data_IF_975169303858
#
_entry.id   IF_975169303858
#
_cell.length_a   1.000
_cell.length_b   1.000
_cell.length_c   1.000
_cell.angle_alpha   90.00
_cell.angle_beta   90.00
_cell.angle_gamma   90.00
#
_symmetry.space_group_name_H-M   'P 1'
#
loop_
_entity.id
_entity.type
_entity.pdbx_description
1 polymer ?
#
# COMPACT_ATOMS: atom_id res chain seq x y z
N UNK A 1 41.20 1.49 -16.11
CA UNK A 1 39.91 2.20 -15.86
C UNK A 1 38.55 0.97 -16.47
N UNK A 2 37.97 0.39 -15.05
CA UNK A 2 37.11 -0.09 -15.82
C UNK A 2 35.91 0.59 -15.15
N UNK A 3 34.28 0.89 -16.14
CA UNK A 3 33.53 1.47 -16.00
C UNK A 3 32.83 0.84 -14.55
N UNK A 4 32.60 2.30 -13.56
CA UNK A 4 32.22 1.75 -12.45
C UNK A 4 30.82 1.73 -12.96
N UNK A 5 29.93 0.61 -12.99
CA UNK A 5 28.75 0.84 -13.40
C UNK A 5 27.74 1.13 -12.55
N UNK A 6 27.41 2.84 -12.64
CA UNK A 6 26.54 3.52 -12.64
C UNK A 6 24.96 3.02 -12.24
N UNK A 7 24.71 2.20 -11.14
CA UNK A 7 23.68 1.40 -10.42
C UNK A 7 23.82 2.21 -9.07
N UNK A 8 24.03 3.44 -9.33
CA UNK A 8 23.71 4.65 -7.60
C UNK A 8 22.57 4.38 -6.80
N UNK A 9 23.15 4.19 -5.96
CA UNK A 9 21.47 4.30 -4.94
C UNK A 9 20.47 5.40 -5.50
N UNK A 10 19.59 4.89 -6.00
CA UNK A 10 18.30 5.71 -6.64
C UNK A 10 17.25 5.29 -5.62
N UNK A 11 16.92 6.52 -5.01
CA UNK A 11 15.41 6.42 -4.33
C UNK A 11 14.29 6.82 -5.22
N UNK A 12 13.56 6.04 -5.57
CA UNK A 12 12.32 6.59 -6.41
C UNK A 12 11.19 6.97 -6.05
N UNK A 13 11.15 8.45 -6.55
CA UNK A 13 9.86 8.69 -6.51
C UNK A 13 8.83 8.85 -7.36
N UNK A 14 7.63 8.01 -7.07
CA UNK A 14 6.55 8.26 -7.78
C UNK A 14 5.37 8.56 -7.00
N UNK A 15 5.12 9.35 -8.24
CA UNK A 15 4.02 10.76 -8.00
C UNK A 15 2.94 10.39 -9.32
N UNK A 16 1.57 9.93 -8.49
CA UNK A 16 0.75 9.93 -9.16
C UNK A 16 -0.25 10.99 -9.56
N UNK A 17 -0.72 11.45 -10.10
CA UNK A 17 -1.77 13.16 -10.39
C UNK A 17 -2.82 12.89 -11.81
N UNK A 18 -3.56 13.80 -11.25
CA UNK A 18 -4.60 13.66 -12.09
C UNK A 18 -4.98 15.42 -12.64
N UNK A 19 -4.82 15.87 -13.87
CA UNK A 19 -4.69 17.17 -14.39
C UNK A 19 -6.01 17.98 -15.01
N UNK A 20 -6.87 18.43 -15.12
CA UNK A 20 -7.68 19.22 -15.98
C UNK A 20 -6.86 20.09 -17.10
N UNK A 21 -7.15 20.10 -18.24
CA UNK A 21 -6.07 21.00 -19.50
C UNK A 21 -7.50 21.47 -20.02
N UNK A 22 -7.74 22.86 -20.90
CA UNK A 22 -8.49 23.64 -21.56
C UNK A 22 -7.75 23.30 -22.68
N UNK A 23 -7.99 22.96 -23.75
CA UNK A 23 -7.23 22.73 -24.91
C UNK A 23 -7.66 23.65 -26.08
N UNK A 24 -8.69 24.41 -25.78
CA UNK A 24 -9.48 24.82 -26.98
C UNK A 24 -8.67 26.66 -27.08
N UNK A 25 -7.26 26.53 -26.30
CA UNK A 25 -6.30 27.67 -26.55
C UNK A 25 -5.53 27.47 -27.95
N UNK A 26 -5.96 28.34 -28.98
CA UNK A 26 -5.38 27.71 -30.12
C UNK A 26 -4.05 28.27 -30.39
N UNK A 27 -3.23 29.09 -29.22
CA UNK A 27 -1.99 28.95 -29.38
C UNK A 27 -0.88 28.39 -29.66
N UNK A 28 0.17 28.18 -31.08
CA UNK A 28 1.40 27.62 -30.96
C UNK A 28 2.12 28.01 -30.11
N UNK A 29 2.80 27.31 -28.84
CA UNK A 29 3.75 27.73 -28.44
C UNK A 29 3.64 28.22 -26.78
N UNK A 30 2.26 29.08 -26.53
CA UNK A 30 1.43 29.37 -25.07
C UNK A 30 1.37 28.07 -24.68
N UNK A 31 2.08 27.57 -23.09
CA UNK A 31 2.01 26.45 -22.54
C UNK A 31 0.75 27.03 -21.44
N UNK A 32 0.10 25.79 -20.92
CA UNK A 32 -0.43 26.23 -19.85
C UNK A 32 0.48 25.60 -18.95
N UNK A 33 0.51 26.49 -17.54
CA UNK A 33 1.82 25.50 -16.30
C UNK A 33 0.61 25.22 -15.48
N UNK A 34 0.35 23.79 -14.88
CA UNK A 34 0.00 23.31 -13.94
C UNK A 34 0.94 23.79 -12.61
N UNK A 35 -0.15 23.89 -11.42
CA UNK A 35 0.38 24.20 -10.39
C UNK A 35 1.79 23.44 -9.82
N UNK A 36 2.99 24.38 -9.25
CA UNK A 36 4.09 23.81 -9.01
C UNK A 36 3.75 22.55 -7.97
N UNK A 37 5.18 21.57 -7.82
CA UNK A 37 4.36 20.53 -6.61
C UNK A 37 5.96 20.48 -6.27
N UNK A 38 6.16 20.51 -4.97
CA UNK A 38 7.27 20.03 -4.40
C UNK A 38 6.84 18.60 -3.65
N UNK A 39 8.26 18.15 -3.90
CA UNK A 39 7.91 16.55 -3.16
C UNK A 39 8.34 16.62 -1.39
N UNK A 40 7.68 16.00 -1.01
CA UNK A 40 8.03 15.73 0.52
C UNK A 40 9.20 14.86 0.68
N UNK A 41 10.65 15.35 1.26
CA UNK A 41 11.48 14.82 1.62
C UNK A 41 12.46 14.55 0.73
N UNK A 42 12.58 15.47 -0.53
CA UNK A 42 13.22 15.24 -1.81
C UNK A 42 14.45 16.52 -1.80
N UNK A 43 15.14 17.02 -1.34
CA UNK A 43 15.69 18.21 -0.73
C UNK A 43 15.47 19.61 -1.82
N UNK A 44 13.77 19.09 -1.93
CA UNK A 44 13.83 20.93 -2.84
C UNK A 44 12.99 20.19 -4.01
N UNK A 45 12.64 19.14 -4.63
CA UNK A 45 12.91 18.86 -5.98
C UNK A 45 11.21 19.12 -5.71
N UNK A 46 11.51 20.37 -7.26
CA UNK A 46 10.03 21.02 -7.24
C UNK A 46 9.75 20.76 -8.83
N UNK A 47 8.38 20.24 -9.17
CA UNK A 47 7.95 20.19 -10.74
C UNK A 47 6.98 20.65 -10.86
N UNK A 48 6.47 20.74 -12.43
CA UNK A 48 4.69 21.08 -13.03
C UNK A 48 4.81 20.51 -14.51
N UNK A 49 3.52 20.57 -14.23
CA UNK A 49 3.59 20.39 -15.63
C UNK A 49 3.03 21.21 -16.69
N UNK A 50 3.90 21.22 -18.28
CA UNK A 50 3.48 22.38 -18.88
C UNK A 50 3.02 21.72 -20.79
N UNK A 51 1.30 22.16 -20.29
CA UNK A 51 0.66 21.83 -21.87
C UNK A 51 0.49 22.69 -22.30
N UNK A 52 0.73 22.23 -24.07
CA UNK A 52 0.60 23.25 -24.65
C UNK A 52 -0.64 22.48 -25.74
N UNK A 53 -1.83 23.06 -25.83
CA UNK A 53 -2.70 23.27 -26.50
C UNK A 53 -2.76 23.05 -27.84
N UNK A 54 -2.20 23.75 -28.38
CA UNK A 54 -1.60 24.04 -29.93
C UNK A 54 -0.68 23.33 -30.26
N UNK A 55 0.17 23.06 -29.77
CA UNK A 55 1.40 22.60 -30.01
C UNK A 55 2.88 23.30 -29.17
N UNK A 56 3.96 23.05 -28.65
CA UNK A 56 4.87 23.63 -28.57
C UNK A 56 5.76 24.98 -29.17
N UNK A 57 5.80 23.96 -30.77
CA UNK A 57 6.33 25.29 -32.04
C UNK A 57 5.55 24.47 -33.22
N UNK A 58 6.03 24.98 -33.86
CA UNK A 58 5.10 25.16 -35.46
C UNK A 58 4.80 23.76 -35.94
N UNK A 59 5.94 23.06 -35.92
CA UNK A 59 6.57 21.54 -36.18
C UNK A 59 5.54 20.72 -35.58
N UNK A 60 5.17 21.21 -34.27
CA UNK A 60 3.99 20.17 -33.50
C UNK A 60 2.49 20.65 -33.61
N UNK A 61 2.05 21.87 -34.20
CA UNK A 61 0.89 22.19 -34.81
C UNK A 61 -0.03 20.92 -34.88
N UNK A 62 -1.01 21.47 -34.55
CA UNK A 62 -2.46 20.11 -34.45
C UNK A 62 -2.36 19.13 -33.84
N UNK A 63 -1.38 19.26 -32.91
CA UNK A 63 -0.50 18.03 -32.07
C UNK A 63 -1.05 18.72 -30.25
N UNK A 64 -1.49 17.97 -29.38
CA UNK A 64 -1.22 18.49 -28.12
C UNK A 64 0.20 18.11 -27.80
N UNK A 65 1.03 18.97 -27.02
CA UNK A 65 2.42 18.54 -26.68
C UNK A 65 2.46 18.71 -24.95
N UNK A 66 3.06 17.72 -24.28
CA UNK A 66 3.21 17.89 -22.91
C UNK A 66 4.54 17.61 -22.11
N UNK A 67 5.10 18.11 -21.34
CA UNK A 67 5.98 17.95 -20.56
C UNK A 67 6.28 18.13 -19.62
N UNK A 68 6.66 17.29 -18.39
CA UNK A 68 7.28 17.54 -16.88
C UNK A 68 8.56 18.64 -17.07
N UNK A 69 8.47 19.29 -16.42
CA UNK A 69 9.62 20.03 -15.87
C UNK A 69 10.05 19.95 -14.09
N UNK A 70 10.94 19.85 -13.67
CA UNK A 70 11.50 19.95 -12.75
C UNK A 70 12.83 21.05 -12.91
N UNK A 71 12.88 21.96 -11.56
CA UNK A 71 13.44 22.84 -11.00
C UNK A 71 15.38 22.57 -11.23
N UNK A 72 15.36 21.21 -10.32
CA UNK A 72 16.53 20.62 -10.00
C UNK A 72 16.80 19.48 -11.32
N UNK A 73 17.80 19.88 -11.91
CA UNK A 73 17.98 18.40 -12.98
C UNK A 73 18.04 17.36 -12.15
N UNK A 74 16.84 16.38 -12.96
CA UNK A 74 16.99 14.95 -11.68
C UNK A 74 17.02 13.83 -13.06
N UNK A 75 17.63 12.54 -12.40
CA UNK A 75 16.97 11.48 -13.08
C UNK A 75 15.68 11.20 -13.37
N UNK A 76 14.79 11.10 -14.38
CA UNK A 76 13.83 10.75 -14.00
C UNK A 76 12.95 9.79 -14.99
N UNK A 77 11.78 8.96 -14.68
CA UNK A 77 10.94 8.26 -15.87
C UNK A 77 9.32 8.98 -15.42
N UNK A 78 8.64 9.37 -16.51
CA UNK A 78 7.60 10.04 -16.89
C UNK A 78 6.29 8.68 -17.68
N UNK A 79 5.15 8.83 -17.33
CA UNK A 79 4.15 8.29 -17.88
C UNK A 79 3.08 8.97 -18.16
N UNK A 80 2.59 9.25 -18.72
CA UNK A 80 1.23 10.32 -19.19
C UNK A 80 0.44 9.27 -20.22
N UNK A 81 -1.30 9.13 -19.23
CA UNK A 81 -1.88 8.92 -20.13
C UNK A 81 -3.21 9.37 -20.40
N UNK A 82 -4.39 9.56 -20.81
CA UNK A 82 -5.35 10.10 -20.92
C UNK A 82 -6.63 9.39 -20.66
N UNK A 83 -7.17 9.89 -19.79
CA UNK A 83 -8.74 8.98 -19.70
C UNK A 83 -9.62 8.91 -20.65
N UNK A 84 -10.23 8.10 -20.92
CA UNK A 84 -10.80 7.37 -21.68
C UNK A 84 -10.10 6.94 -23.16
N UNK A 85 -8.97 7.15 -22.74
CA UNK A 85 -7.93 6.88 -24.29
C UNK A 85 -7.32 5.35 -24.11
N UNK A 86 -7.03 4.70 -24.99
CA UNK A 86 -5.66 4.28 -25.47
C UNK A 86 -4.11 4.57 -25.22
N UNK A 87 -4.35 6.11 -25.88
CA UNK A 87 -2.82 7.19 -25.74
C UNK A 87 -2.43 6.91 -24.38
N UNK A 88 -1.18 6.18 -23.79
CA UNK A 88 -0.15 6.35 -23.00
C UNK A 88 0.90 6.06 -23.51
N UNK A 89 2.00 7.43 -22.72
CA UNK A 89 3.48 7.59 -23.42
C UNK A 89 4.53 7.15 -21.97
N UNK A 90 4.98 6.25 -22.47
CA UNK A 90 6.39 6.86 -21.44
C UNK A 90 7.39 6.93 -21.54
N UNK A 91 8.61 7.42 -21.12
CA UNK A 91 10.07 8.15 -21.35
C UNK A 91 10.73 8.02 -19.90
N UNK A 92 11.96 7.80 -20.35
CA UNK A 92 12.69 7.97 -19.07
C UNK A 92 13.82 8.41 -19.72
N UNK A 93 14.78 9.66 -18.85
CA UNK A 93 15.91 10.13 -18.69
C UNK A 93 16.94 9.03 -18.71
N UNK A 94 17.67 9.22 -19.61
CA UNK A 94 19.05 8.59 -19.48
C UNK A 94 20.19 9.34 -18.11
N UNK A 95 20.32 10.54 -18.48
CA UNK A 95 20.75 11.27 -17.71
C UNK A 95 20.25 13.00 -16.58
N UNK A 96 20.19 13.22 -15.64
CA UNK A 96 19.67 13.98 -14.93
C UNK A 96 18.77 15.23 -16.02
N UNK A 97 17.60 15.58 -16.35
CA UNK A 97 16.93 15.87 -17.12
C UNK A 97 15.78 17.45 -15.97
N UNK A 98 16.14 18.62 -16.80
CA UNK A 98 15.49 19.80 -16.21
C UNK A 98 13.80 19.48 -16.72
N UNK A 99 13.47 19.00 -17.84
CA UNK A 99 12.83 18.51 -18.93
C UNK A 99 12.44 17.14 -19.56
N UNK A 100 11.18 16.49 -19.31
CA UNK A 100 11.05 15.52 -20.41
C UNK A 100 9.42 15.46 -20.93
N UNK A 101 9.32 14.77 -22.02
CA UNK A 101 8.07 14.92 -22.38
C UNK A 101 7.88 14.61 -24.05
N UNK A 102 7.10 14.96 -25.00
CA UNK A 102 6.37 15.20 -26.13
C UNK A 102 6.17 15.88 -26.69
N UNK A 103 6.68 16.36 -27.76
CA UNK A 103 6.18 17.72 -28.76
C UNK A 103 4.79 16.97 -29.62
N UNK A 104 4.85 15.61 -29.84
CA UNK A 104 4.03 15.16 -30.65
C UNK A 104 2.92 13.70 -29.89
N UNK A 105 2.22 14.56 -28.44
CA UNK A 105 1.91 13.61 -27.78
C UNK A 105 0.89 12.74 -28.33
N UNK A 106 -0.12 13.78 -28.72
CA UNK A 106 -1.34 13.11 -29.38
C UNK A 106 -2.47 13.83 -30.43
N UNK A 107 -2.82 13.85 -31.15
CA UNK A 107 -3.56 14.75 -32.30
C UNK A 107 -4.77 15.19 -32.16
N UNK A 108 -4.88 16.37 -32.55
CA UNK A 108 -6.45 17.15 -32.44
C UNK A 108 -7.47 16.09 -32.73
N UNK A 109 -7.31 15.11 -33.24
CA UNK A 109 -8.36 14.49 -34.12
C UNK A 109 -8.44 13.57 -33.00
N UNK A 110 -7.82 12.81 -32.90
CA UNK A 110 -7.77 11.86 -31.48
C UNK A 110 -8.33 11.99 -29.69
N UNK A 111 -7.81 13.55 -29.99
CA UNK A 111 -8.24 14.22 -28.43
C UNK A 111 -9.98 14.77 -28.51
N UNK A 112 -10.75 14.98 -29.85
CA UNK A 112 -11.84 15.82 -29.96
C UNK A 112 -12.71 14.93 -29.67
N UNK A 113 -13.17 13.59 -29.72
CA UNK A 113 -14.29 12.37 -29.14
C UNK A 113 -14.08 12.71 -27.23
N UNK A 114 -12.99 12.92 -27.00
CA UNK A 114 -12.26 12.37 -25.58
C UNK A 114 -12.74 13.92 -24.49
N UNK A 115 -13.31 14.66 -24.92
CA UNK A 115 -13.61 16.40 -24.35
C UNK A 115 -14.93 15.94 -23.38
N UNK A 116 -15.01 15.75 -22.61
CA UNK A 116 -16.18 16.32 -20.92
C UNK A 116 -16.05 17.96 -20.77
N UNK A 117 -17.01 18.54 -21.39
CA UNK A 117 -17.38 20.28 -21.34
C UNK A 117 -15.57 21.17 -21.56
N UNK A 118 -14.62 20.84 -22.73
CA UNK A 118 -14.08 21.10 -23.46
C UNK A 118 -12.41 21.28 -22.39
N UNK A 119 -12.67 20.02 -21.47
CA UNK A 119 -11.28 19.57 -21.12
C UNK A 119 -10.46 18.87 -21.20
N UNK A 120 -9.83 18.31 -20.76
CA UNK A 120 -9.01 17.05 -21.03
C UNK A 120 -8.33 16.35 -19.44
N UNK A 121 -8.87 15.00 -19.49
CA UNK A 121 -8.44 14.53 -17.89
C UNK A 121 -6.97 13.94 -18.09
N UNK A 122 -5.93 14.67 -18.08
CA UNK A 122 -4.83 13.69 -17.83
C UNK A 122 -4.42 12.65 -16.74
N UNK A 123 -3.56 11.56 -16.62
CA UNK A 123 -2.87 11.12 -15.82
C UNK A 123 -1.82 10.77 -15.79
N UNK A 124 -0.92 11.46 -15.05
CA UNK A 124 0.84 11.75 -15.26
C UNK A 124 1.20 10.82 -13.81
N UNK A 125 2.12 10.06 -14.37
CA UNK A 125 2.92 9.28 -13.01
C UNK A 125 4.26 9.66 -13.44
N UNK A 126 4.86 10.21 -12.51
CA UNK A 126 6.62 10.43 -12.32
C UNK A 126 7.15 9.70 -11.62
N UNK A 127 8.27 9.41 -11.95
CA UNK A 127 9.34 8.65 -10.78
C UNK A 127 10.60 9.23 -10.97
N UNK A 128 11.15 9.81 -10.12
CA UNK A 128 11.86 10.51 -9.49
C UNK A 128 13.07 9.31 -9.47
N UNK A 129 14.24 9.28 -9.77
CA UNK A 129 15.51 8.74 -9.33
C UNK A 129 16.71 9.96 -8.78
N UNK A 130 16.27 9.95 -7.48
CA UNK A 130 17.07 10.68 -6.37
C UNK A 130 18.50 10.37 -5.82
N UNK A 131 19.80 10.52 -6.07
CA UNK A 131 20.93 9.61 -5.73
C UNK A 131 20.63 10.14 -3.85
N UNK A 132 20.84 8.64 -3.55
CA UNK A 132 20.64 9.00 -1.93
C UNK A 132 21.92 9.64 -1.18
N UNK A 133 21.49 11.42 -0.88
CA UNK A 133 22.72 11.67 0.09
C UNK A 133 23.69 10.76 0.81
N UNK A 134 25.02 10.44 -0.35
CA UNK A 134 25.96 9.46 0.91
C UNK A 134 26.35 10.81 1.52
N UNK A 135 26.51 9.58 2.70
CA UNK A 135 26.87 10.60 4.18
C UNK A 135 28.00 11.20 4.09
N UNK A 136 28.41 12.32 4.95
CA UNK A 136 29.91 12.88 4.56
C UNK A 136 30.58 11.95 5.43
N UNK A 137 31.67 11.53 4.44
CA UNK A 137 33.00 10.70 4.37
C UNK A 137 33.34 10.11 5.50
N UNK A 138 32.49 9.24 6.36
CA UNK A 138 33.05 8.28 6.99
C UNK A 138 33.72 7.09 6.17
N UNK A 139 34.97 7.20 6.39
CA UNK A 139 35.83 6.38 5.64
C UNK A 139 34.84 4.86 5.44
N UNK A 140 35.68 4.72 3.62
CA UNK A 140 34.31 3.53 3.89
C UNK A 140 34.26 2.71 4.44
N UNK A 141 33.28 2.17 5.26
CA UNK A 141 33.69 0.77 6.02
C UNK A 141 33.43 -0.04 5.22
N UNK A 142 32.80 -0.25 3.90
CA UNK A 142 33.15 -1.26 2.88
C UNK A 142 34.49 -1.48 2.53
N UNK A 143 35.19 -0.42 2.35
CA UNK A 143 37.04 -0.56 2.07
C UNK A 143 37.37 -1.48 3.32
N UNK A 144 36.87 -1.51 4.26
CA UNK A 144 37.66 -2.64 5.55
C UNK A 144 37.59 -3.80 5.11
N UNK A 145 36.62 -4.15 4.10
CA UNK A 145 36.75 -6.18 4.60
C UNK A 145 37.72 -5.80 2.99
N UNK A 146 38.32 -4.99 2.40
CA UNK A 146 39.61 -5.75 2.01
C UNK A 146 40.66 -5.32 2.09
N UNK A 147 41.01 -4.75 3.61
CA UNK A 147 42.11 -4.32 3.85
C UNK A 147 42.45 -4.83 5.55
N UNK A 148 41.01 -5.13 6.17
CA UNK A 148 41.42 -5.75 7.49
C UNK A 148 40.48 -7.20 7.42
N UNK A 149 41.44 -8.05 8.04
CA UNK A 149 40.52 -9.38 8.29
C UNK A 149 39.27 -9.12 9.00
N UNK A 150 38.10 -10.13 9.08
CA UNK A 150 37.18 -10.30 9.38
C UNK A 150 37.26 -11.20 10.58
N UNK A 151 36.72 -10.76 11.39
CA UNK A 151 36.70 -11.46 13.40
C UNK A 151 35.29 -11.87 13.82
N UNK A 152 34.83 -12.35 13.23
CA UNK A 152 33.09 -12.29 13.75
C UNK A 152 32.54 -13.04 12.33
N UNK A 153 31.76 -14.62 12.96
CA UNK A 153 30.91 -14.92 12.06
C UNK A 153 29.32 -14.88 12.33
N UNK A 154 28.70 -14.15 11.35
CA UNK A 154 27.34 -14.44 11.40
C UNK A 154 26.74 -16.18 10.55
N UNK A 155 25.68 -16.84 11.54
CA UNK A 155 25.93 -18.15 10.89
C UNK A 155 23.94 -17.99 10.43
N UNK A 156 23.73 -18.60 9.38
CA UNK A 156 22.34 -18.57 9.11
C UNK A 156 21.76 -19.85 8.55
N UNK A 157 21.45 -20.93 8.95
CA UNK A 157 20.83 -21.84 8.58
C UNK A 157 22.73 -22.37 8.48
N UNK A 158 23.01 -22.84 6.77
CA UNK A 158 24.07 -23.45 6.35
C UNK A 158 25.07 -22.47 5.92
N UNK A 159 24.53 -21.00 5.95
CA UNK A 159 25.35 -20.03 5.74
C UNK A 159 26.23 -19.45 6.67
N UNK A 160 27.48 -19.09 6.20
CA UNK A 160 28.15 -18.50 6.98
C UNK A 160 28.54 -16.61 6.30
N UNK A 161 28.55 -16.00 7.10
CA UNK A 161 28.99 -14.23 6.79
C UNK A 161 30.15 -13.93 7.78
N UNK A 162 31.25 -13.60 6.97
CA UNK A 162 32.54 -13.05 7.90
C UNK A 162 32.41 -11.56 8.03
N UNK A 163 32.42 -10.91 9.14
CA UNK A 163 32.10 -9.86 9.50
C UNK A 163 33.03 -9.54 11.05
N UNK A 164 32.73 -7.37 10.77
CA UNK A 164 33.53 -7.31 11.71
C UNK A 164 33.17 -7.13 12.88
N UNK A 165 33.28 -7.05 14.33
CA UNK A 165 32.99 -7.06 15.73
C UNK A 165 32.60 -5.57 15.69
N UNK A 166 33.76 -4.74 15.51
CA UNK A 166 33.22 -3.33 15.55
C UNK A 166 32.50 -2.39 14.66
N UNK A 167 32.33 -3.14 13.55
CA UNK A 167 31.26 -1.98 12.41
C UNK A 167 29.57 -2.76 13.36
N UNK A 168 29.73 -4.01 13.51
CA UNK A 168 28.07 -4.78 14.11
C UNK A 168 28.18 -3.57 15.27
N UNK A 169 29.17 -4.02 15.78
CA UNK A 169 28.88 -3.16 17.73
C UNK A 169 28.43 -1.29 17.57
N UNK A 170 29.71 -0.98 16.58
CA UNK A 170 29.31 0.60 16.20
C UNK A 170 27.50 0.66 15.01
N UNK A 171 27.25 0.04 14.88
CA UNK A 171 25.56 0.21 13.93
C UNK A 171 24.89 0.04 14.70
N UNK A 172 24.94 -0.94 15.59
CA UNK A 172 24.07 -1.98 16.41
C UNK A 172 23.98 -2.11 17.77
N UNK A 173 23.45 -1.49 18.77
CA UNK A 173 23.48 -1.27 20.47
C UNK A 173 23.38 -2.75 20.90
N UNK A 174 22.19 -3.70 19.89
CA UNK A 174 22.43 -4.93 20.43
C UNK A 174 23.63 -5.88 20.36
N UNK A 175 23.72 -5.56 19.10
CA UNK A 175 25.44 -6.34 18.60
C UNK A 175 26.45 -6.24 19.59
N UNK A 176 26.51 -4.69 20.00
CA UNK A 176 27.47 -3.79 20.78
C UNK A 176 27.30 -4.67 22.30
N UNK A 177 25.80 -4.94 23.24
CA UNK A 177 25.66 -5.83 24.29
C UNK A 177 26.39 -6.70 23.98
N UNK A 178 25.85 -7.77 22.90
CA UNK A 178 26.32 -9.31 22.73
C UNK A 178 27.83 -9.63 22.83
N UNK A 179 28.35 -8.41 21.87
CA UNK A 179 29.74 -8.55 22.13
C UNK A 179 30.84 -7.92 22.85
N UNK A 180 30.15 -7.41 23.43
CA UNK A 180 30.92 -6.72 24.85
C UNK A 180 30.77 -6.93 26.10
N UNK A 181 29.48 -8.11 26.18
CA UNK A 181 29.29 -8.84 27.34
C UNK A 181 29.83 -10.64 27.61
N UNK A 182 29.85 -10.72 28.54
CA UNK A 182 30.34 -12.27 29.24
C UNK A 182 29.19 -13.41 28.43
N UNK A 183 29.30 -13.32 26.89
CA UNK A 183 27.83 -13.81 26.46
C UNK A 183 28.78 -15.27 25.55
N UNK A 184 27.97 -16.17 25.16
CA UNK A 184 28.90 -17.22 24.34
C UNK A 184 29.37 -16.51 22.68
N UNK A 185 28.47 -15.47 22.49
CA UNK A 185 28.50 -14.92 21.11
C UNK A 185 29.95 -14.78 21.32
N UNK A 186 30.16 -13.60 22.41
CA UNK A 186 31.09 -12.72 22.64
C UNK A 186 32.64 -13.95 22.49
N UNK A 187 32.50 -15.07 22.97
CA UNK A 187 33.60 -16.10 23.69
C UNK A 187 34.04 -16.50 22.15
N UNK A 188 32.78 -17.23 21.69
CA UNK A 188 32.93 -18.31 19.97
C UNK A 188 33.15 -17.09 18.93
N UNK A 189 32.96 -16.25 19.18
CA UNK A 189 33.06 -15.38 18.04
C UNK A 189 32.40 -15.41 16.81
N UNK A 190 31.03 -15.93 17.32
CA UNK A 190 29.88 -16.57 15.74
C UNK A 190 28.62 -15.92 16.65
N UNK A 191 27.99 -16.01 15.93
CA UNK A 191 26.44 -15.57 16.72
C UNK A 191 25.46 -16.83 15.15
N UNK A 192 24.26 -17.16 15.83
CA UNK A 192 23.69 -17.84 15.31
C UNK A 192 22.11 -17.08 14.86
N UNK A 193 21.87 -16.77 13.78
CA UNK A 193 20.67 -16.49 13.63
C UNK A 193 19.45 -17.26 12.74
N UNK A 194 18.36 -17.36 13.42
CA UNK A 194 17.51 -18.26 12.70
C UNK A 194 15.91 -17.59 12.52
N UNK A 195 16.23 -16.81 12.67
CA UNK A 195 14.59 -15.86 11.94
C UNK A 195 14.27 -15.43 10.96
N UNK A 196 15.49 -15.28 10.15
CA UNK A 196 15.81 -14.37 8.87
C UNK A 196 16.33 -15.54 8.18
N UNK A 197 16.10 -15.32 6.79
CA UNK A 197 16.52 -15.69 5.83
C UNK A 197 17.90 -14.95 5.32
N UNK A 198 19.09 -15.61 4.87
CA UNK A 198 20.51 -15.25 4.19
C UNK A 198 20.28 -13.73 4.04
N UNK A 199 19.53 -13.68 2.58
CA UNK A 199 19.30 -12.69 1.65
C UNK A 199 19.04 -11.28 2.89
N UNK A 200 18.35 -11.53 3.77
CA UNK A 200 17.75 -10.24 4.69
C UNK A 200 18.92 -9.56 5.56
N UNK A 201 19.53 -10.90 6.04
CA UNK A 201 20.92 -10.71 6.87
C UNK A 201 22.06 -10.18 6.33
N UNK A 202 22.36 -11.09 5.07
CA UNK A 202 23.52 -9.91 4.13
C UNK A 202 22.68 -8.49 3.33
N UNK A 203 21.91 -8.49 3.25
CA UNK A 203 21.41 -6.61 2.64
C UNK A 203 21.12 -6.08 4.15
N UNK A 204 20.63 -6.41 5.00
CA UNK A 204 21.35 -5.36 6.44
C UNK A 204 22.25 -5.62 6.97
N UNK A 205 23.71 -6.18 7.05
CA UNK A 205 24.76 -6.15 7.05
C UNK A 205 25.28 -5.25 6.30
N UNK A 206 25.03 -5.45 4.40
CA UNK A 206 25.71 -4.38 3.60
C UNK A 206 25.46 -2.74 3.79
N UNK A 207 24.31 -2.84 4.63
CA UNK A 207 23.83 -1.40 4.98
C UNK A 207 24.78 -0.99 5.93
N UNK A 208 25.49 -1.65 7.23
CA UNK A 208 26.05 -1.82 8.14
C UNK A 208 27.26 -1.40 7.66
N UNK A 209 27.63 -1.93 6.53
CA UNK A 209 29.19 -1.66 5.99
C UNK A 209 28.84 -0.18 4.86
N UNK A 210 27.54 0.22 5.03
CA UNK A 210 27.37 1.40 3.93
C UNK A 210 27.80 0.89 2.54
N UNK A 211 26.79 0.29 2.32
CA UNK A 211 26.73 -0.85 0.91
C UNK A 211 25.40 -0.46 0.57
N UNK A 212 25.36 -0.50 -0.82
CA UNK A 212 23.92 -0.19 -1.41
C UNK A 212 23.28 -2.06 -1.57
N UNK A 213 21.65 -1.86 -1.22
CA UNK A 213 21.12 -2.63 -1.37
C UNK A 213 21.12 -3.46 -2.38
N UNK A 214 21.44 -4.79 -2.60
CA UNK A 214 21.37 -5.46 -4.09
C UNK A 214 19.76 -5.56 -4.92
N UNK A 215 18.88 -6.08 -3.83
CA UNK A 215 17.58 -6.25 -3.86
C UNK A 215 16.50 -5.87 -3.39
N UNK A 216 16.26 -4.87 -3.85
CA UNK A 216 14.81 -3.65 -3.75
C UNK A 216 13.73 -4.47 -3.89
N UNK A 217 13.10 -5.68 -3.55
CA UNK A 217 12.29 -6.55 -3.61
C UNK A 217 11.94 -6.14 -1.93
N UNK A 218 10.09 -5.95 -1.92
CA UNK A 218 9.44 -5.43 -0.86
C UNK A 218 9.10 -6.82 0.45
N UNK A 219 9.98 -8.04 0.27
CA UNK A 219 9.87 -8.92 1.23
C UNK A 219 11.28 -9.17 1.76
N UNK A 220 12.22 -8.66 1.01
CA UNK A 220 13.62 -7.88 1.36
C UNK A 220 13.61 -6.79 2.36
N UNK A 221 13.12 -5.64 1.82
CA UNK A 221 13.14 -4.75 2.48
C UNK A 221 12.14 -4.96 4.19
N UNK A 222 11.08 -5.55 3.73
CA UNK A 222 10.18 -5.34 5.31
C UNK A 222 11.08 -6.72 5.89
N UNK A 223 11.97 -7.72 5.18
CA UNK A 223 12.65 -8.29 6.19
C UNK A 223 13.49 -7.39 7.03
N UNK A 224 14.56 -6.66 6.47
CA UNK A 224 15.10 -6.01 6.79
C UNK A 224 14.69 -4.70 8.17
N UNK A 225 13.92 -4.07 7.66
CA UNK A 225 12.70 -3.68 8.55
C UNK A 225 12.64 -4.60 9.84
N UNK A 226 11.61 -5.83 9.67
CA UNK A 226 11.74 -6.75 11.08
C UNK A 226 13.20 -7.12 12.11
N UNK A 227 14.52 -7.21 11.25
CA UNK A 227 15.87 -7.90 11.22
C UNK A 227 16.52 -6.19 11.93
N UNK A 228 15.73 -4.84 11.58
CA UNK A 228 16.02 -4.04 12.43
C UNK A 228 15.66 -3.64 13.70
N UNK A 229 14.13 -4.40 13.56
CA UNK A 229 13.20 -3.76 14.81
C UNK A 229 13.90 -4.90 16.06
N UNK A 230 14.88 -5.81 15.47
CA UNK A 230 15.15 -7.04 16.59
C UNK A 230 17.04 -6.64 17.12
N UNK A 231 17.62 -6.15 15.72
CA UNK A 231 18.87 -5.57 16.22
C UNK A 231 19.53 -4.50 16.35
N UNK A 232 18.24 -3.51 16.33
CA UNK A 232 18.38 -2.10 16.27
C UNK A 232 19.34 -1.52 15.57
N UNK A 233 19.49 -1.51 14.01
CA UNK A 233 20.32 -1.21 13.72
C UNK A 233 20.04 0.21 13.07
N UNK A 234 20.79 1.24 13.49
CA UNK A 234 21.08 2.40 13.83
C UNK A 234 20.39 3.70 12.58
N UNK A 235 21.26 2.73 11.59
CA UNK A 235 21.01 3.20 9.84
C UNK A 235 20.32 2.92 9.54
N UNK A 236 19.37 2.09 9.36
CA UNK A 236 18.43 1.31 8.97
C UNK A 236 17.10 2.08 8.94
N UNK A 237 16.82 2.46 9.55
CA UNK A 237 15.76 3.42 10.41
C UNK A 237 15.56 4.81 9.24
N UNK A 238 16.44 5.30 9.50
CA UNK A 238 16.60 6.60 8.38
C UNK A 238 16.14 6.90 7.18
N UNK A 239 16.93 5.70 6.51
CA UNK A 239 17.12 4.87 5.11
C UNK A 239 15.93 4.86 4.96
N UNK A 240 15.12 3.70 5.32
CA UNK A 240 14.13 2.43 5.22
C UNK A 240 12.79 3.49 5.50
N UNK A 241 12.79 4.52 6.30
CA UNK A 241 11.45 5.23 6.88
C UNK A 241 11.24 6.34 5.38
N UNK A 242 12.20 6.49 5.09
CA UNK A 242 12.35 7.52 4.05
C UNK A 242 11.59 6.83 2.54
N UNK A 243 11.95 5.77 2.63
CA UNK A 243 11.72 4.66 1.72
C UNK A 243 10.37 4.21 1.47
N UNK A 244 9.18 4.65 2.61
CA UNK A 244 8.11 3.64 2.56
C UNK A 244 6.91 3.76 2.14
N UNK A 245 6.85 5.28 1.40
CA UNK A 245 5.63 5.78 0.92
C UNK A 245 5.96 5.63 -0.75
N UNK A 246 7.35 5.32 -1.09
CA UNK A 246 7.80 4.96 -2.56
C UNK A 246 7.34 3.43 -2.65
N UNK A 247 7.43 2.55 -1.56
CA UNK A 247 7.05 1.11 -2.05
C UNK A 247 5.95 0.59 -1.58
N UNK A 248 5.03 1.45 -0.95
CA UNK A 248 3.25 1.60 -0.89
C UNK A 248 2.42 1.57 -2.70
N UNK A 249 2.03 0.55 -2.95
CA UNK A 249 1.34 0.49 -3.77
C UNK A 249 0.07 -0.57 -3.52
N UNK A 250 -1.13 -0.60 -4.50
CA UNK A 250 -2.00 -1.85 -4.98
C UNK A 250 -1.70 -3.05 -4.27
N UNK A 251 -0.10 -3.34 -5.14
CA UNK A 251 0.24 -4.78 -5.46
C UNK A 251 1.07 -5.26 -3.59
N UNK A 252 1.90 -3.90 -2.93
CA UNK A 252 2.64 -4.18 -2.05
C UNK A 252 1.40 -3.88 -1.07
N UNK A 253 0.86 -3.86 -0.74
CA UNK A 253 -0.42 -2.82 0.60
C UNK A 253 -0.38 -4.13 1.83
N UNK A 254 -0.72 -5.28 0.85
CA UNK A 254 -1.35 -6.40 1.95
C UNK A 254 0.11 -6.94 2.51
N UNK A 255 1.24 -6.80 2.16
CA UNK A 255 2.60 -7.15 2.71
C UNK A 255 3.21 -5.81 3.88
N UNK A 256 2.91 -5.14 3.56
CA UNK A 256 2.87 -3.62 4.29
C UNK A 256 1.96 -3.79 5.51
N UNK A 257 0.93 -4.50 5.33
CA UNK A 257 -0.58 -4.21 6.87
C UNK A 257 0.08 -5.45 7.42
N UNK A 258 0.31 -6.29 6.76
CA UNK A 258 0.68 -7.64 7.60
C UNK A 258 1.75 -7.17 8.16
N UNK A 259 2.80 -6.54 7.64
CA UNK A 259 4.26 -5.92 8.39
C UNK A 259 3.64 -5.40 9.65
N UNK A 260 2.99 -3.96 9.56
CA UNK A 260 2.30 -2.86 10.87
C UNK A 260 1.82 -3.49 11.86
N UNK A 261 1.07 -4.36 11.69
CA UNK A 261 0.41 -5.39 12.31
C UNK A 261 1.22 -6.47 13.21
N UNK A 262 2.27 -7.06 12.60
CA UNK A 262 3.15 -7.91 13.23
C UNK A 262 3.66 -7.31 14.19
N UNK A 263 4.31 -5.93 13.62
CA UNK A 263 5.60 -5.69 14.52
C UNK A 263 4.39 -4.03 14.80
N UNK A 264 3.25 -3.86 15.35
CA UNK A 264 2.77 -2.94 15.98
C UNK A 264 3.11 -1.73 15.66
N UNK A 265 3.08 -1.25 14.53
CA UNK A 265 3.67 -0.01 13.79
C UNK A 265 1.74 0.87 13.68
N UNK A 266 1.57 1.15 14.65
CA UNK A 266 0.46 1.86 14.62
C UNK A 266 0.21 3.14 13.56
N UNK A 267 1.42 3.52 13.89
CA UNK A 267 1.16 5.07 13.15
C UNK A 267 1.45 5.04 11.30
N UNK A 268 2.10 3.69 11.43
CA UNK A 268 2.08 3.09 9.43
C UNK A 268 0.97 2.94 9.07
N UNK A 269 0.23 2.00 9.88
CA UNK A 269 -0.66 1.21 9.96
C UNK A 269 -2.12 2.42 9.50
N UNK A 270 -2.22 3.30 10.65
CA UNK A 270 -2.82 4.65 9.84
C UNK A 270 -2.77 5.16 8.52
N UNK A 271 -1.45 5.45 8.48
CA UNK A 271 -1.44 5.82 6.65
C UNK A 271 -1.75 4.72 5.95
N UNK A 272 -1.32 3.51 6.44
CA UNK A 272 -2.05 2.24 5.11
C UNK A 272 -3.44 2.23 5.27
N UNK A 273 -4.57 2.26 6.37
CA UNK A 273 -5.73 2.33 5.87
C UNK A 273 -6.34 4.01 5.93
N UNK A 274 -5.38 4.69 5.77
CA UNK A 274 -6.18 6.31 4.47
C UNK A 274 -5.41 5.61 3.68
N UNK A 275 -4.87 4.97 3.28
CA UNK A 275 -4.22 4.41 1.79
C UNK A 275 -5.28 3.57 0.92
N UNK A 276 -6.07 2.11 1.55
CA UNK A 276 -6.99 1.31 1.30
C UNK A 276 -8.31 2.19 1.61
N UNK A 277 -8.59 3.00 2.04
CA UNK A 277 -9.87 4.14 1.68
C UNK A 277 -9.82 4.35 0.64
N UNK A 278 -9.04 5.45 -0.38
CA UNK A 278 -9.00 5.48 -1.32
C UNK A 278 -8.63 4.50 -2.11
N UNK A 279 -8.14 3.31 -2.10
CA UNK A 279 -7.48 2.45 -3.55
C UNK A 279 -8.51 0.72 -3.16
N UNK A 280 -9.51 0.94 -2.06
CA UNK A 280 -10.63 -0.51 -1.60
C UNK A 280 -10.81 -0.88 -2.81
N UNK A 281 -11.12 -0.98 -4.00
CA UNK A 281 -12.00 -1.14 -5.26
C UNK A 281 -10.61 -2.11 -5.86
N UNK A 282 -9.54 -1.62 -5.91
CA UNK A 282 -8.62 -2.28 -6.48
C UNK A 282 -8.16 -3.16 -5.55
N UNK A 283 -7.83 -2.83 -4.49
CA UNK A 283 -6.74 -4.10 -3.23
C UNK A 283 -8.21 -5.34 -2.65
N UNK A 284 -9.15 -4.80 -2.81
CA UNK A 284 -10.21 -5.91 -2.91
C UNK A 284 -10.06 -7.23 -3.32
N UNK A 285 -10.13 -7.16 -4.91
CA UNK A 285 -10.12 -8.40 -6.05
C UNK A 285 -8.76 -9.20 -6.01
N UNK A 286 -7.26 -8.19 -5.15
CA UNK A 286 -6.52 -9.03 -5.36
C UNK A 286 -6.09 -10.36 -4.53
N UNK A 287 -5.37 -11.79 -5.25
CA UNK A 287 -5.26 -12.80 -4.70
C UNK A 287 -4.55 -12.66 -3.59
N UNK A 288 -3.68 -11.58 -2.97
CA UNK A 288 -2.82 -11.33 -1.75
C UNK A 288 -3.87 -11.21 -0.67
N UNK A 289 -4.68 -10.20 -1.13
CA UNK A 289 -5.81 -9.61 0.02
C UNK A 289 -7.01 -10.72 0.65
N UNK A 290 -7.26 -11.68 -0.71
CA UNK A 290 -8.01 -12.33 -0.49
C UNK A 290 -7.23 -13.61 0.72
N UNK A 291 -5.93 -14.23 0.68
CA UNK A 291 -5.12 -14.99 1.33
C UNK A 291 -4.53 -14.06 2.51
N UNK A 292 -5.03 -12.98 2.99
CA UNK A 292 -4.89 -11.94 4.50
C UNK A 292 -5.79 -12.73 5.52
N UNK A 293 -5.03 -12.82 6.56
CA UNK A 293 -6.00 -12.92 7.79
C UNK A 293 -7.88 -12.18 8.12
N UNK A 294 -8.23 -13.08 8.05
CA UNK A 294 -9.92 -12.60 8.29
C UNK A 294 -9.90 -11.53 9.07
N UNK A 295 -9.55 -12.00 10.77
CA UNK A 295 -9.23 -10.95 11.77
C UNK A 295 -8.58 -9.41 11.46
N UNK A 296 -7.22 -9.45 10.80
CA UNK A 296 -6.47 -8.40 9.73
C UNK A 296 -7.24 -7.91 9.20
N UNK A 297 -7.93 -8.02 8.13
CA UNK A 297 -8.71 -7.35 7.33
C UNK A 297 -10.42 -6.96 7.82
N UNK A 298 -10.71 -7.53 8.97
CA UNK A 298 -11.89 -6.92 9.43
C UNK A 298 -11.29 -5.75 10.34
N UNK A 299 -9.79 -5.51 10.81
CA UNK A 299 -9.23 -4.68 11.68
C UNK A 299 -9.31 -3.65 10.77
N UNK A 300 -8.76 -3.74 9.54
CA UNK A 300 -8.37 -2.98 8.44
C UNK A 300 -9.51 -2.26 8.18
N UNK A 301 -10.64 -3.01 7.86
CA UNK A 301 -12.17 -2.13 7.90
C UNK A 301 -12.60 -1.26 8.40
N UNK A 302 -12.55 -1.84 9.74
CA UNK A 302 -13.16 -1.03 10.90
C UNK A 302 -12.30 0.58 11.25
N UNK A 303 -11.01 0.40 10.98
CA UNK A 303 -9.93 1.70 11.15
C UNK A 303 -10.38 2.35 9.92
N UNK A 304 -10.64 1.62 8.69
CA UNK A 304 -10.41 2.30 6.97
C UNK A 304 -12.12 3.25 7.43
N UNK A 305 -12.97 2.60 7.85
CA UNK A 305 -14.19 3.40 7.19
C UNK A 305 -14.93 3.83 8.67
N UNK A 306 -14.17 3.78 10.21
CA UNK A 306 -14.87 3.81 11.47
C UNK A 306 -16.07 3.17 11.63
N UNK A 307 -16.17 2.01 11.40
CA UNK A 307 -16.78 0.62 11.92
C UNK A 307 -16.65 0.06 12.82
N UNK A 308 -17.61 0.47 13.58
CA UNK A 308 -17.42 0.12 14.99
C UNK A 308 -18.04 -0.99 15.82
N UNK A 309 -19.11 -1.99 14.77
CA UNK A 309 -19.74 -3.14 15.04
C UNK A 309 -19.31 -4.12 14.14
N UNK A 310 -19.18 -5.75 14.21
CA UNK A 310 -19.14 -6.58 13.16
C UNK A 310 -19.95 -6.64 12.38
N UNK A 311 -21.56 -6.40 12.40
CA UNK A 311 -22.72 -6.14 11.93
C UNK A 311 -22.07 -5.27 10.51
N UNK A 312 -21.49 -3.96 11.54
CA UNK A 312 -20.81 -2.75 9.87
C UNK A 312 -20.18 -3.39 8.79
N UNK A 313 -19.37 -3.90 9.58
CA UNK A 313 -18.29 -4.82 8.62
C UNK A 313 -19.31 -5.54 7.55
N UNK A 314 -19.42 -6.58 8.41
CA UNK A 314 -20.45 -7.22 7.71
C UNK A 314 -21.44 -6.82 6.29
N UNK A 315 -21.98 -5.68 6.64
CA UNK A 315 -22.57 -4.37 6.00
C UNK A 315 -21.86 -4.20 4.73
N UNK A 316 -20.60 -3.51 5.12
CA UNK A 316 -19.67 -3.09 3.90
C UNK A 316 -18.79 -4.28 3.08
N UNK A 317 -18.73 -5.39 3.66
CA UNK A 317 -18.19 -6.63 3.10
C UNK A 317 -19.36 -7.02 2.29
N UNK A 318 -20.50 -7.06 2.42
CA UNK A 318 -21.81 -7.72 1.51
C UNK A 318 -21.71 -6.74 0.60
N UNK A 319 -21.93 -5.28 0.72
CA UNK A 319 -22.03 -4.13 -0.29
C UNK A 319 -21.28 -4.11 -1.55
N UNK A 320 -19.31 -4.76 -1.17
CA UNK A 320 -18.33 -4.46 -2.07
C UNK A 320 -18.16 -5.67 -2.37
N UNK A 321 -18.71 -6.68 -2.00
CA UNK A 321 -18.07 -8.19 -2.82
C UNK A 321 -17.06 -9.13 -2.14
N UNK A 322 -16.61 -8.71 -1.05
CA UNK A 322 -16.09 -9.26 -0.09
C UNK A 322 -16.33 -10.78 0.90
N UNK A 323 -16.52 -11.54 -0.41
CA UNK A 323 -17.06 -12.82 0.18
C UNK A 323 -16.56 -13.36 0.98
N UNK A 324 -15.17 -13.55 1.31
CA UNK A 324 -14.79 -14.45 2.58
C UNK A 324 -14.67 -13.96 4.02
N UNK A 325 -14.69 -12.29 4.04
CA UNK A 325 -15.03 -11.84 5.12
C UNK A 325 -16.46 -12.19 5.40
N UNK A 326 -17.48 -11.95 4.39
CA UNK A 326 -19.08 -12.28 4.76
C UNK A 326 -18.81 -13.90 5.27
N UNK A 327 -18.85 -14.83 5.21
CA UNK A 327 -18.31 -16.25 5.02
C UNK A 327 -17.53 -16.35 6.50
N UNK A 328 -16.94 -15.71 7.00
CA UNK A 328 -15.97 -15.75 7.84
C UNK A 328 -17.13 -15.19 8.86
N UNK A 329 -17.70 -14.12 9.33
CA UNK A 329 -18.48 -13.41 10.30
C UNK A 329 -19.99 -14.48 10.23
N UNK A 330 -20.14 -14.62 8.91
CA UNK A 330 -21.20 -15.10 9.52
C UNK A 330 -21.84 -16.55 9.73
N UNK A 331 -20.51 -17.41 9.59
CA UNK A 331 -20.65 -18.64 10.57
C UNK A 331 -20.37 -18.85 11.81
N UNK A 332 -19.98 -18.11 13.12
CA UNK A 332 -20.05 -18.25 14.07
C UNK A 332 -21.72 -17.28 14.21
N UNK A 333 -22.32 -16.59 13.77
CA UNK A 333 -23.66 -16.03 13.86
C UNK A 333 -24.92 -17.16 13.23
N UNK A 334 -24.51 -18.62 12.85
CA UNK A 334 -25.02 -19.12 12.03
C UNK A 334 -25.20 -20.28 13.54
N UNK A 335 -23.67 -20.62 14.17
CA UNK A 335 -23.15 -21.62 14.77
C UNK A 335 -24.04 -21.32 16.74
N UNK A 336 -23.88 -20.36 16.47
CA UNK A 336 -24.32 -19.68 17.97
C UNK A 336 -24.56 -18.69 18.55
N UNK A 337 -25.75 -18.69 18.18
CA UNK A 337 -27.18 -17.04 17.85
C UNK A 337 -27.29 -16.71 19.54
N UNK A 338 -27.40 -15.97 20.15
CA UNK A 338 -27.45 -15.31 21.70
C UNK A 338 -28.61 -14.28 21.32
N UNK A 339 -29.43 -13.96 22.90
CA UNK A 339 -29.71 -13.17 23.02
C UNK A 339 -29.88 -11.82 22.74
N UNK A 340 -28.15 -11.10 22.90
CA UNK A 340 -28.03 -10.00 22.45
C UNK A 340 -27.55 -9.60 20.94
N UNK A 341 -27.08 -11.12 19.98
CA UNK A 341 -26.80 -10.94 18.86
C UNK A 341 -28.24 -10.93 18.18
N UNK A 342 -29.14 -11.75 18.62
CA UNK A 342 -30.14 -11.87 17.52
C UNK A 342 -31.08 -11.23 17.07
N UNK A 343 -30.99 -10.15 17.90
CA UNK A 343 -31.62 -8.47 17.01
C UNK A 343 -30.51 -8.12 16.15
N UNK A 344 -29.58 -7.39 16.21
CA UNK A 344 -28.43 -7.10 15.21
C UNK A 344 -28.63 -8.45 14.34
N UNK A 345 -28.42 -9.44 13.83
CA UNK A 345 -28.40 -10.63 12.94
C UNK A 345 -29.34 -10.70 11.94
N UNK A 346 -31.24 -10.25 13.02
CA UNK A 346 -32.41 -10.08 11.71
C UNK A 346 -32.32 -8.84 11.08
N UNK A 347 -31.60 -8.11 11.67
CA UNK A 347 -31.75 -6.14 10.69
C UNK A 347 -30.46 -6.44 9.92
N UNK A 348 -29.21 -7.08 9.98
CA UNK A 348 -28.45 -7.61 9.08
C UNK A 348 -29.14 -8.47 8.18
N UNK A 349 -29.53 -9.55 8.25
CA UNK A 349 -30.55 -10.78 7.19
C UNK A 349 -31.48 -10.30 6.56
N UNK A 350 -31.96 -9.30 6.74
CA UNK A 350 -32.95 -9.10 6.34
C UNK A 350 -32.43 -7.96 5.31
N UNK A 351 -31.57 -7.09 5.59
CA UNK A 351 -30.89 -5.69 4.70
C UNK A 351 -30.64 -6.09 3.80
N UNK A 352 -29.42 -7.18 3.79
CA UNK A 352 -28.68 -8.33 3.04
C UNK A 352 -28.79 -9.25 1.99
N UNK A 353 -30.85 -10.00 1.94
CA UNK A 353 -30.93 -11.04 1.36
C UNK A 353 -30.68 -12.23 2.08
N UNK A 354 -30.20 -12.68 2.89
CA UNK A 354 -29.66 -13.57 3.24
C UNK A 354 -30.63 -14.80 4.11
N UNK A 355 -30.70 -15.80 2.66
CA UNK A 355 -32.00 -16.52 3.29
C UNK A 355 -30.97 -17.31 4.33
N UNK A 356 -30.44 -18.19 4.42
CA UNK A 356 -29.84 -18.91 5.61
C UNK A 356 -29.63 -18.37 6.73
N UNK A 357 -29.26 -17.26 6.88
CA UNK A 357 -29.18 -16.09 8.59
C UNK A 357 -31.04 -15.81 8.81
N UNK A 358 -31.94 -15.78 7.92
CA UNK A 358 -33.21 -15.54 8.24
C UNK A 358 -33.95 -16.57 9.02
N UNK A 359 -33.69 -17.96 8.12
CA UNK A 359 -34.31 -19.05 8.28
C UNK A 359 -33.58 -19.39 10.06
N UNK A 360 -32.17 -19.25 10.11
CA UNK A 360 -31.68 -19.59 11.60
C UNK A 360 -32.03 -18.42 12.46
N UNK A 361 -32.05 -17.39 12.39
CA UNK A 361 -32.99 -16.78 12.98
C UNK A 361 -34.30 -16.74 13.62
N UNK A 362 -35.34 -17.25 12.50
CA UNK A 362 -36.29 -17.91 12.64
C UNK A 362 -36.90 -18.86 13.68
N UNK A 363 -35.49 -19.71 13.98
CA UNK A 363 -35.89 -20.98 13.90
C UNK A 363 -35.29 -20.35 15.96
N UNK A 364 -34.04 -19.67 16.05
CA UNK A 364 -33.99 -19.21 17.44
C UNK A 364 -35.11 -18.45 18.28
N UNK A 365 -35.72 -17.60 17.18
CA UNK A 365 -36.86 -16.70 17.83
C UNK A 365 -38.18 -17.71 18.09
N UNK A 366 -38.48 -18.78 17.54
CA UNK A 366 -39.61 -19.84 17.89
C UNK A 366 -38.87 -20.69 19.33
N UNK A 367 -37.54 -20.59 19.75
CA UNK A 367 -37.58 -21.35 20.40
C UNK A 367 -37.03 -20.61 21.70
N UNK A 368 -36.76 -19.36 21.48
CA UNK A 368 -36.35 -18.38 22.55
C UNK A 368 -37.43 -17.63 22.86
N UNK A 369 -38.99 -17.67 22.39
CA UNK A 369 -39.66 -15.84 22.02
C UNK A 369 -40.21 -14.90 23.15
N UNK A 370 -40.25 -15.60 24.61
CA UNK A 370 -40.50 -15.16 25.71
C UNK A 370 -39.25 -13.53 26.33
N UNK A 371 -38.11 -14.21 25.86
CA UNK A 371 -36.80 -13.31 26.06
C UNK A 371 -36.43 -12.16 25.31
N UNK A 372 -36.68 -12.85 24.10
CA UNK A 372 -36.37 -11.99 23.10
C UNK A 372 -37.42 -11.21 22.88
N UNK A 373 -38.56 -11.30 22.99
CA UNK A 373 -39.80 -9.64 22.64
C UNK A 373 -39.68 -9.06 23.97
N UNK A 374 -38.70 -9.33 25.12
CA UNK A 374 -38.46 -8.68 26.28
C UNK A 374 -37.46 -7.60 26.46
N UNK A 375 -36.54 -7.90 24.94
CA UNK A 375 -34.94 -7.11 25.08
C UNK A 375 -35.34 -5.58 24.24
N UNK A 376 -35.05 -5.06 24.14
CA UNK A 376 -35.55 -3.24 24.33
C UNK A 376 -35.11 -3.24 22.12
N UNK A 377 -33.84 -3.83 21.74
CA UNK A 377 -33.15 -4.26 20.30
C UNK A 377 -34.78 -4.72 19.71
N UNK A 378 -35.66 -5.72 19.67
CA UNK A 378 -36.86 -5.77 19.38
C UNK A 378 -37.60 -5.01 19.09
N UNK A 379 -37.83 -4.08 19.89
CA UNK A 379 -38.89 -3.20 19.24
C UNK A 379 -38.11 -2.14 18.33
N UNK A 380 -37.12 -2.13 18.14
CA UNK A 380 -36.17 -0.88 17.48
C UNK A 380 -36.26 -1.50 15.74
N UNK A 381 -36.55 -2.90 15.63
CA UNK A 381 -36.26 -3.52 14.64
C UNK A 381 -37.11 -3.03 13.31
N UNK A 382 -37.12 -3.35 12.04
CA UNK A 382 -38.14 -2.10 10.86
C UNK A 382 -38.97 -3.67 10.89
N UNK A 383 -41.03 -3.29 10.65
CA UNK A 383 -42.14 -4.10 10.51
C UNK A 383 -41.67 -5.21 9.61
N UNK A 384 -41.02 -4.72 9.11
CA UNK A 384 -40.47 -5.90 7.60
C UNK A 384 -39.72 -7.31 8.17
N UNK A 385 -38.98 -6.70 9.22
CA UNK A 385 -37.92 -8.12 9.65
C UNK A 385 -38.68 -8.49 10.75
N UNK A 386 -39.37 -7.89 11.21
CA UNK A 386 -40.54 -8.62 11.84
C UNK A 386 -41.46 -9.75 12.42
N UNK A 387 -42.14 -9.00 10.77
CA UNK A 387 -43.37 -9.53 9.98
C UNK A 387 -42.27 -10.86 9.50
N UNK A 388 -41.31 -10.70 8.93
CA UNK A 388 -40.61 -11.98 7.98
C UNK A 388 -39.83 -13.52 8.55
N UNK A 389 -39.58 -12.40 10.20
CA UNK A 389 -39.27 -13.39 10.96
C UNK A 389 -40.34 -14.21 11.45
N UNK A 390 -41.34 -13.72 12.00
CA UNK A 390 -42.63 -14.20 12.38
C UNK A 390 -43.07 -15.07 11.58
N UNK A 391 -43.76 -14.81 10.07
CA UNK A 391 -44.02 -15.69 9.14
C UNK A 391 -42.66 -17.19 9.34
N UNK A 392 -41.73 -16.65 8.71
CA UNK A 392 -40.96 -17.76 8.59
C UNK A 392 -40.78 -18.79 10.12
N UNK A 393 -40.89 -18.26 11.27
CA UNK A 393 -41.31 -18.37 12.37
C UNK A 393 -42.27 -19.99 12.74
N UNK A 394 -43.12 -19.02 12.43
CA UNK A 394 -44.72 -19.89 12.00
C UNK A 394 -44.85 -21.50 10.73
N UNK A 395 -43.70 -21.16 9.93
CA UNK A 395 -43.35 -22.33 8.85
C UNK A 395 -44.00 -21.83 7.67
N UNK A 396 -43.94 -20.38 7.07
CA UNK A 396 -45.01 -20.04 6.00
C UNK A 396 -43.68 -20.17 4.87
N UNK A 397 -43.29 -20.45 3.63
CA UNK A 397 -42.23 -20.39 3.07
C UNK A 397 -41.94 -18.98 2.24
N UNK A 398 -41.45 -18.48 1.55
CA UNK A 398 -41.31 -17.29 0.86
C UNK A 398 -41.88 -17.07 -0.58
N UNK A 399 -42.87 -18.44 -0.73
CA UNK A 399 -43.58 -18.26 -1.61
C UNK A 399 -44.71 -17.35 -1.47
N UNK A 400 -44.93 -16.33 -0.60
CA UNK A 400 -46.27 -15.67 -0.13
C UNK A 400 -45.30 -14.46 -0.52
N UNK A 401 -44.46 -14.05 -0.67
CA UNK A 401 -44.10 -12.38 -0.87
C UNK A 401 -44.97 -11.60 -2.08
N UNK A 402 -45.42 -12.48 -2.64
CA UNK A 402 -45.89 -11.49 -4.60
C UNK A 402 -47.21 -11.51 -4.16
N UNK A 403 -47.58 -11.98 -2.62
CA UNK A 403 -49.59 -11.81 -3.16
C UNK A 403 -49.96 -10.59 -2.06
N UNK A 404 -48.93 -10.32 -1.12
CA UNK A 404 -49.50 -9.37 -0.28
C UNK A 404 -48.48 -8.11 -0.22
N UNK A 405 -48.39 -7.88 -2.08
CA UNK A 405 -47.98 -6.08 -1.99
C UNK A 405 -49.38 -5.82 -2.82
N UNK A 406 -50.53 -6.11 -2.56
CA UNK A 406 -51.92 -5.16 -2.72
C UNK A 406 -52.42 -4.67 -1.85
#
# INVERSE_FOLDING_TARGET
MASINDVDCIKDFNVFLFFETDIRKKGVGAPKLHPLRAIPDSDGIEWWLECYAGGRNEAAKGHFSVFVYVKKAVKLRVTISIDGSSVKKSATSEHPAQRIGWDHFASHDELLPLFQQGKLRLLVQVVFYVPIPVMPDVAPLHELCAHVPTDFEIVVGSDRLQVHRSVLSLMSPVFHAMLTSNTVEAKSNSVKIVDFDIKVVEAAIDICYGRDLKDHSVGTYLGILRFNDKYSITAVLTELEGCLPFNLSVDTFCAFVQYATDCSRDALFKKLVEFFAVNQSKITPLPQFINLPPTLVVHVLKSSFDLETDFDVLRHASKNGIKFIVNHLEKPLLESLTSETICPTIRYAWKCSRVALKKACAKFVSENRDEIMKTSGFLKLPAAAIGGVLKLAHGLSEKDEEEVSK
#
